data_IF_950232606864
#
_entry.id   IF_950232606864
#
_cell.length_a   1.000
_cell.length_b   1.000
_cell.length_c   1.000
_cell.angle_alpha   90.00
_cell.angle_beta   90.00
_cell.angle_gamma   90.00
#
_symmetry.space_group_name_H-M   'P 1'
#
loop_
_entity.id
_entity.type
_entity.pdbx_description
1 polymer ?
#
# COMPACT_ATOMS: atom_id res chain seq x y z
N UNK A 1 8.56 -11.46 17.10
CA UNK A 1 8.17 -10.77 16.08
C UNK A 1 7.14 -10.94 15.88
N UNK A 2 7.21 -11.26 14.04
CA UNK A 2 6.00 -12.02 13.51
C UNK A 2 4.64 -12.33 13.76
N UNK A 3 4.88 -13.29 14.74
CA UNK A 3 3.85 -14.06 15.21
C UNK A 3 2.95 -13.08 16.51
N UNK A 4 3.47 -12.28 17.14
CA UNK A 4 3.36 -11.04 18.26
C UNK A 4 2.39 -10.53 17.49
N UNK A 5 3.13 -9.23 16.29
CA UNK A 5 2.63 -8.74 15.44
C UNK A 5 1.23 -9.04 15.01
N UNK A 6 1.04 -10.26 14.24
CA UNK A 6 0.22 -10.97 13.47
C UNK A 6 -1.17 -11.08 14.71
N UNK A 7 -0.83 -11.99 15.74
CA UNK A 7 -1.63 -11.94 16.80
C UNK A 7 -2.24 -10.64 17.60
N UNK A 8 -1.26 -9.70 17.51
CA UNK A 8 -2.30 -8.05 17.91
C UNK A 8 -3.14 -7.43 16.55
N UNK A 9 -2.83 -7.71 15.26
CA UNK A 9 -3.73 -6.98 14.13
C UNK A 9 -4.30 -8.21 13.90
N UNK A 10 -4.74 -9.46 13.83
CA UNK A 10 -5.61 -10.30 12.92
C UNK A 10 -6.80 -9.78 14.28
N UNK A 11 -7.30 -9.63 15.46
CA UNK A 11 -8.43 -9.16 16.04
C UNK A 11 -8.94 -7.43 15.82
N UNK A 12 -7.68 -6.85 14.91
CA UNK A 12 -8.15 -5.92 14.60
C UNK A 12 -9.62 -5.40 13.28
N UNK A 13 -8.83 -6.49 12.69
CA UNK A 13 -9.99 -6.37 11.24
C UNK A 13 -10.55 -7.64 11.28
N UNK A 14 -10.16 -8.96 11.76
CA UNK A 14 -10.95 -10.11 11.26
C UNK A 14 -11.57 -10.56 12.20
N UNK A 15 -13.02 -10.16 12.53
CA UNK A 15 -13.90 -9.90 13.56
C UNK A 15 -14.63 -11.60 14.05
N UNK A 16 -14.74 -12.39 12.25
CA UNK A 16 -15.55 -13.52 13.22
C UNK A 16 -15.35 -14.59 11.54
N UNK A 17 -15.58 -15.99 11.82
CA UNK A 17 -15.08 -16.67 10.84
C UNK A 17 -15.49 -16.75 9.22
N UNK A 18 -16.56 -15.72 9.15
CA UNK A 18 -17.28 -15.52 7.64
C UNK A 18 -16.36 -14.46 7.43
N UNK A 19 -15.69 -13.44 7.98
CA UNK A 19 -14.71 -12.44 7.69
C UNK A 19 -13.75 -13.26 7.36
N UNK A 20 -13.14 -13.94 8.09
CA UNK A 20 -12.43 -14.49 7.76
C UNK A 20 -11.94 -15.66 5.98
N UNK A 21 -12.95 -16.22 6.08
CA UNK A 21 -12.97 -17.18 4.68
C UNK A 21 -13.43 -16.46 3.73
N UNK A 22 -14.13 -15.35 3.54
CA UNK A 22 -13.76 -14.46 2.70
C UNK A 22 -12.68 -13.36 2.17
N UNK A 23 -12.16 -13.12 2.88
CA UNK A 23 -10.87 -12.58 2.60
C UNK A 23 -9.79 -13.51 2.31
N UNK A 24 -9.77 -14.62 2.90
CA UNK A 24 -8.91 -15.75 2.48
C UNK A 24 -9.54 -15.67 0.80
N UNK A 25 -10.68 -16.47 0.92
CA UNK A 25 -11.00 -16.77 -0.70
C UNK A 25 -10.67 -15.32 -1.40
N UNK A 26 -11.07 -14.38 -1.53
CA UNK A 26 -10.59 -13.18 -1.97
C UNK A 26 -8.90 -13.07 -1.88
N UNK A 27 -8.00 -13.13 -1.42
CA UNK A 27 -7.07 -13.33 -1.46
C UNK A 27 -6.12 -14.17 -2.05
N UNK A 28 -6.59 -15.47 -1.89
CA UNK A 28 -6.43 -16.51 -2.60
C UNK A 28 -6.48 -16.32 -4.44
N UNK A 29 -7.60 -16.00 -4.77
CA UNK A 29 -7.88 -15.82 -5.73
C UNK A 29 -6.70 -14.45 -6.49
N UNK A 30 -6.90 -13.42 -5.95
CA UNK A 30 -5.84 -12.53 -6.38
C UNK A 30 -4.20 -12.63 -6.57
N UNK A 31 -3.81 -13.49 -5.51
CA UNK A 31 -2.43 -14.15 -5.22
C UNK A 31 -2.71 -15.54 -6.61
N UNK A 32 -3.91 -16.19 -6.80
CA UNK A 32 -3.43 -17.20 -7.97
C UNK A 32 -3.39 -16.23 -9.49
N UNK A 33 -3.97 -15.11 -9.93
CA UNK A 33 -4.07 -14.07 -10.61
C UNK A 33 -2.97 -12.95 -11.17
N UNK A 34 -2.38 -12.94 -9.96
CA UNK A 34 -1.16 -11.65 -9.96
C UNK A 34 0.10 -13.26 -10.33
N UNK A 35 -0.11 -14.52 -9.80
CA UNK A 35 1.07 -15.00 -10.16
C UNK A 35 0.86 -15.88 -12.02
N UNK A 36 -0.16 -15.89 -12.37
CA UNK A 36 -0.65 -15.80 -13.71
C UNK A 36 -0.13 -14.46 -14.78
N UNK A 37 -0.33 -13.58 -14.24
CA UNK A 37 0.23 -12.19 -15.23
C UNK A 37 1.32 -12.50 -14.83
N UNK A 38 2.50 -12.27 -13.83
CA UNK A 38 3.60 -12.55 -13.93
C UNK A 38 4.04 -13.78 -14.64
N UNK A 39 3.45 -14.86 -15.02
CA UNK A 39 4.02 -16.02 -15.98
C UNK A 39 3.77 -15.59 -17.34
N UNK A 40 2.68 -14.85 -17.42
CA UNK A 40 2.19 -14.81 -19.28
C UNK A 40 2.96 -13.50 -19.71
N UNK A 41 3.27 -12.76 -18.49
CA UNK A 41 4.23 -11.07 -18.89
C UNK A 41 5.88 -11.50 -18.78
N UNK A 42 6.17 -12.12 -18.89
CA UNK A 42 7.13 -12.44 -18.60
C UNK A 42 8.18 -11.14 -18.89
N UNK A 43 8.01 -10.98 -20.36
CA UNK A 43 9.13 -9.78 -20.91
C UNK A 43 8.32 -8.53 -20.30
N UNK A 44 7.23 -8.42 -19.94
CA UNK A 44 6.76 -6.64 -19.59
C UNK A 44 7.67 -6.35 -17.90
N UNK A 45 8.26 -5.38 -18.48
CA UNK A 45 9.31 -5.02 -17.07
C UNK A 45 8.23 -4.62 -15.17
N UNK A 46 6.93 -4.31 -15.81
CA UNK A 46 6.06 -4.25 -14.47
C UNK A 46 5.73 -5.53 -14.20
N UNK A 47 5.55 -6.71 -14.35
CA UNK A 47 5.24 -8.12 -13.79
C UNK A 47 6.44 -8.79 -13.83
N UNK A 48 7.80 -8.69 -14.01
CA UNK A 48 9.36 -9.06 -13.83
C UNK A 48 9.26 -8.28 -12.12
N UNK A 49 8.96 -6.91 -12.46
CA UNK A 49 9.04 -6.62 -10.51
C UNK A 49 8.19 -7.01 -9.57
N UNK A 50 6.59 -7.40 -10.31
CA UNK A 50 5.66 -7.71 -9.39
C UNK A 50 6.38 -9.14 -9.00
N UNK A 51 7.01 -10.27 -10.17
CA UNK A 51 7.69 -11.44 -9.93
C UNK A 51 8.94 -11.12 -8.58
N UNK A 52 9.70 -10.06 -8.59
CA UNK A 52 10.39 -10.06 -7.65
C UNK A 52 9.58 -9.57 -6.04
N UNK A 53 8.14 -9.09 -6.16
CA UNK A 53 8.01 -8.70 -4.84
C UNK A 53 7.18 -9.59 -4.12
N UNK A 54 6.16 -10.57 -5.23
CA UNK A 54 5.68 -12.31 -4.54
C UNK A 54 7.30 -12.99 -4.24
N UNK A 55 8.15 -13.17 -5.11
CA UNK A 55 9.70 -13.75 -4.68
C UNK A 55 9.85 -13.59 -3.24
N UNK A 56 9.61 -12.45 -2.67
CA UNK A 56 10.76 -11.80 -1.53
C UNK A 56 9.11 -12.11 -0.70
N UNK A 57 7.55 -12.08 -1.08
CA UNK A 57 7.45 -12.81 0.47
C UNK A 57 6.53 -14.23 0.04
N UNK A 58 7.06 -15.11 -1.25
CA UNK A 58 7.57 -16.19 -0.41
C UNK A 58 9.00 -17.03 -0.08
N UNK A 59 9.61 -16.32 -0.42
CA UNK A 59 11.01 -15.89 0.83
C UNK A 59 10.26 -15.68 2.53
N UNK A 60 9.79 -14.90 2.33
CA UNK A 60 9.45 -14.40 3.68
C UNK A 60 8.42 -15.68 4.69
N UNK A 61 7.37 -16.19 3.93
CA UNK A 61 7.20 -17.69 4.65
C UNK A 61 7.71 -18.30 4.48
N UNK A 62 8.61 -18.87 3.69
CA UNK A 62 9.21 -20.29 3.88
C UNK A 62 10.32 -20.33 4.97
N UNK A 63 11.29 -18.92 5.23
CA UNK A 63 12.13 -18.86 6.51
C UNK A 63 11.07 -18.87 7.66
N UNK A 64 10.14 -18.01 7.48
CA UNK A 64 9.01 -18.19 9.02
C UNK A 64 8.60 -19.76 9.50
N UNK A 65 8.34 -20.13 8.44
CA UNK A 65 8.22 -22.16 8.29
C UNK A 65 8.96 -22.78 8.58
N UNK A 66 10.11 -22.35 8.49
CA UNK A 66 11.38 -22.89 8.71
C UNK A 66 12.38 -22.50 10.22
N UNK A 67 11.92 -21.66 10.75
CA UNK A 67 12.15 -20.55 11.93
C UNK A 67 11.07 -21.59 13.18
N UNK A 68 9.88 -21.87 12.67
CA UNK A 68 8.97 -22.17 13.27
C UNK A 68 8.99 -23.79 13.60
N UNK A 69 9.55 -24.83 12.47
CA UNK A 69 9.71 -26.21 12.36
C UNK A 69 11.70 -26.32 13.52
N UNK A 70 12.14 -25.58 13.58
CA UNK A 70 13.26 -25.06 14.16
C UNK A 70 12.70 -25.05 15.66
N UNK A 71 12.30 -24.26 16.07
CA UNK A 71 12.05 -24.24 17.26
C UNK A 71 10.62 -24.53 18.02
N UNK A 72 9.86 -25.85 17.61
CA UNK A 72 8.96 -26.41 17.96
C UNK A 72 7.61 -25.59 18.11
N UNK A 73 7.18 -24.75 17.00
CA UNK A 73 6.47 -23.65 17.18
C UNK A 73 4.99 -24.12 16.33
N UNK A 74 4.20 -23.62 16.36
CA UNK A 74 3.01 -23.72 15.05
C UNK A 74 3.17 -22.55 14.30
N UNK A 75 3.41 -22.75 12.64
CA UNK A 75 3.72 -22.53 11.49
C UNK A 75 2.39 -21.25 11.54
N UNK A 76 3.04 -20.32 11.13
CA UNK A 76 2.33 -18.74 10.89
C UNK A 76 2.02 -19.99 9.27
N UNK A 77 0.21 -19.53 8.90
CA UNK A 77 0.04 -19.94 7.33
C UNK A 77 0.36 -19.19 6.43
N UNK A 78 0.36 -19.49 5.78
CA UNK A 78 0.79 -18.67 4.25
C UNK A 78 -0.63 -17.44 3.80
N UNK A 79 -1.54 -17.91 4.37
CA UNK A 79 -2.91 -16.59 4.76
C UNK A 79 -2.46 -15.34 5.87
N UNK A 80 -1.70 -16.11 6.71
CA UNK A 80 -1.27 -14.84 7.98
C UNK A 80 -0.57 -13.97 7.85
N UNK A 81 0.75 -14.76 6.79
CA UNK A 81 1.84 -13.85 5.82
C UNK A 81 1.49 -12.96 5.05
N UNK A 82 0.31 -13.57 4.03
CA UNK A 82 -0.28 -12.36 3.25
C UNK A 82 -1.13 -11.34 4.05
N UNK A 83 -1.81 -11.91 4.92
CA UNK A 83 -2.39 -10.84 5.81
C UNK A 83 -1.26 -9.47 6.20
N UNK A 84 -0.62 -9.98 7.08
CA UNK A 84 0.16 -8.90 7.47
C UNK A 84 0.08 -7.84 6.21
N UNK A 85 0.92 -8.02 5.27
CA UNK A 85 1.05 -7.56 3.94
C UNK A 85 -0.47 -6.80 3.38
N UNK A 86 -1.26 -7.02 3.70
CA UNK A 86 -2.62 -6.63 2.82
C UNK A 86 -3.38 -5.34 4.16
N UNK A 87 -2.72 -5.39 5.36
CA UNK A 87 -3.77 -4.60 6.48
C UNK A 87 -4.10 -3.37 5.82
N UNK A 88 -3.58 -2.60 5.11
CA UNK A 88 -4.30 -1.10 4.77
C UNK A 88 -5.20 -1.71 3.35
N UNK A 89 -4.75 -2.68 2.22
CA UNK A 89 -5.73 -3.17 1.52
C UNK A 89 -7.32 -3.45 2.03
N UNK A 90 -7.40 -4.37 3.12
CA UNK A 90 -8.32 -4.80 4.30
C UNK A 90 -9.23 -3.93 4.79
N UNK A 91 -8.56 -2.52 4.68
CA UNK A 91 -9.64 -1.68 5.50
C UNK A 91 -10.33 -1.17 4.55
N UNK A 92 -10.22 -0.84 3.27
CA UNK A 92 -11.67 -1.11 1.94
C UNK A 92 -11.92 -2.43 1.65
N UNK A 93 -11.30 -3.52 1.44
CA UNK A 93 -11.67 -5.22 0.74
C UNK A 93 -12.87 -5.33 1.98
N UNK A 94 -12.45 -5.47 3.33
CA UNK A 94 -13.86 -5.97 4.31
C UNK A 94 -15.11 -5.39 4.15
N UNK A 95 -15.20 -4.23 4.01
CA UNK A 95 -16.35 -3.14 3.55
C UNK A 95 -16.67 -3.59 2.27
N UNK A 96 -15.92 -3.79 1.17
CA UNK A 96 -16.10 -4.08 0.16
C UNK A 96 -17.42 -5.56 -0.06
N UNK A 97 -16.17 -6.96 0.24
CA UNK A 97 -16.73 -8.33 0.90
C UNK A 97 -18.34 -8.25 1.56
N UNK A 98 -18.46 -7.58 2.77
CA UNK A 98 -19.23 -7.64 4.25
C UNK A 98 -20.11 -6.57 3.61
N UNK A 99 -21.44 -6.28 3.43
CA UNK A 99 -22.16 -5.38 3.77
C UNK A 99 -22.18 -5.98 4.92
N UNK A 100 -22.41 -5.64 6.22
CA UNK A 100 -23.29 -5.97 7.64
C UNK A 100 -24.66 -5.53 7.46
N UNK A 101 -25.50 -6.01 6.56
CA UNK A 101 -26.99 -5.74 6.47
C UNK A 101 -27.02 -5.43 7.81
N UNK A 102 -28.21 -4.33 7.77
CA UNK A 102 -28.98 -4.08 9.43
C UNK A 102 -30.38 -4.86 9.60
N UNK A 103 -29.78 -6.23 9.72
CA UNK A 103 -30.99 -7.22 9.75
C UNK A 103 -30.10 -8.30 10.51
N UNK A 104 -30.37 -8.12 12.10
CA UNK A 104 -31.03 -9.22 12.81
C UNK A 104 -31.46 -8.60 14.37
N UNK A 105 -32.74 -8.26 14.55
CA UNK A 105 -33.76 -8.22 15.59
C UNK A 105 -33.28 -8.11 16.72
N UNK A 106 -32.34 -6.76 17.13
CA UNK A 106 -32.78 -6.16 18.60
C UNK A 106 -33.01 -4.38 18.21
N UNK A 107 -34.28 -4.31 18.90
CA UNK A 107 -34.65 -2.91 18.94
C UNK A 107 -33.82 -2.54 19.84
N UNK A 108 -32.95 -1.81 19.64
CA UNK A 108 -32.00 -0.73 20.50
C UNK A 108 -31.22 0.65 19.96
N UNK A 109 -31.27 0.96 18.48
CA UNK A 109 -30.92 1.87 17.87
C UNK A 109 -31.22 3.15 18.82
N UNK A 110 -30.42 3.72 18.99
CA UNK A 110 -30.46 4.92 18.60
C UNK A 110 -30.79 6.32 17.65
N UNK A 111 -31.88 6.72 17.24
CA UNK A 111 -31.86 6.95 16.02
C UNK A 111 -30.82 7.94 15.11
N UNK A 112 -29.28 7.55 14.54
CA UNK A 112 -28.35 8.25 14.22
C UNK A 112 -27.10 7.68 13.69
N UNK A 113 -26.73 6.15 13.78
CA UNK A 113 -25.95 5.20 13.33
C UNK A 113 -26.20 4.11 11.93
N UNK A 114 -26.00 5.35 10.56
CA UNK A 114 -25.50 4.93 9.56
C UNK A 114 -24.38 3.77 9.58
N UNK A 115 -24.16 2.99 8.77
CA UNK A 115 -22.84 3.10 8.44
C UNK A 115 -21.98 1.47 9.44
N UNK A 116 -22.28 0.65 9.71
CA UNK A 116 -21.53 -0.22 10.78
C UNK A 116 -19.80 -1.05 10.13
N UNK A 117 -19.31 -0.30 9.47
CA UNK A 117 -17.56 -0.73 8.78
C UNK A 117 -17.28 0.75 8.83
N UNK A 118 -17.23 1.19 9.32
CA UNK A 118 -16.20 2.70 9.59
C UNK A 118 -15.29 2.55 10.47
N UNK A 119 -14.03 1.82 10.16
CA UNK A 119 -12.90 2.29 10.95
C UNK A 119 -12.70 3.60 11.44
N UNK A 120 -13.01 3.51 12.68
CA UNK A 120 -12.55 5.06 13.50
C UNK A 120 -11.16 5.45 13.33
N UNK A 121 -10.68 5.02 12.50
CA UNK A 121 -9.25 5.32 12.07
C UNK A 121 -8.85 6.96 12.18
N UNK A 122 -8.15 7.80 12.85
CA UNK A 122 -8.10 8.95 11.81
C UNK A 122 -7.12 8.76 10.87
N UNK A 123 -6.48 9.92 10.20
CA UNK A 123 -6.38 9.86 9.15
C UNK A 123 -4.35 10.39 9.37
N UNK A 124 -3.90 9.44 9.26
CA UNK A 124 -2.47 9.75 9.29
C UNK A 124 -2.26 11.19 8.67
N UNK A 125 -0.79 12.07 9.04
CA UNK A 125 -0.40 13.72 8.89
C UNK A 125 1.13 13.69 8.21
N UNK A 126 0.79 14.37 7.36
CA UNK A 126 2.27 14.35 6.56
C UNK A 126 2.31 15.91 6.61
N UNK A 127 3.20 16.47 5.87
CA UNK A 127 3.52 17.62 5.90
C UNK A 127 5.06 17.52 5.03
N UNK A 128 5.07 18.41 4.22
CA UNK A 128 6.53 18.50 3.51
C UNK A 128 6.80 20.06 3.38
N UNK A 129 7.69 20.79 4.02
CA UNK A 129 7.87 22.36 4.49
C UNK A 129 9.39 22.44 3.68
N UNK A 130 9.51 23.88 2.37
CA UNK A 130 10.76 24.48 2.27
C UNK A 130 10.14 25.76 3.04
N UNK A 131 11.87 25.69 3.39
CA UNK A 131 12.16 27.52 4.41
C UNK A 131 12.26 28.18 3.39
N UNK A 132 12.26 29.28 3.88
CA UNK A 132 11.74 30.42 3.12
C UNK A 132 12.62 31.30 2.12
N UNK A 133 13.74 31.13 2.21
CA UNK A 133 14.91 30.93 1.26
C UNK A 133 15.26 29.75 0.27
N UNK A 134 14.83 28.54 0.57
CA UNK A 134 14.90 27.90 0.08
C UNK A 134 16.57 26.52 0.70
N UNK A 135 16.85 26.85 2.01
CA UNK A 135 17.72 26.75 2.74
C UNK A 135 17.86 25.46 2.77
N UNK A 136 16.32 24.64 3.18
CA UNK A 136 16.16 23.08 3.23
C UNK A 136 14.55 22.75 2.86
N UNK A 137 14.45 21.35 2.78
CA UNK A 137 13.19 21.07 2.45
C UNK A 137 13.43 19.97 3.92
N UNK A 138 12.10 20.75 4.44
CA UNK A 138 11.82 19.05 5.18
C UNK A 138 10.41 18.28 4.90
N UNK A 139 10.26 16.91 5.25
CA UNK A 139 9.25 16.22 5.02
C UNK A 139 9.59 15.04 6.17
N UNK A 140 7.78 15.37 6.52
CA UNK A 140 7.73 14.25 8.07
C UNK A 140 6.03 14.00 7.55
N UNK A 141 6.33 12.71 8.16
CA UNK A 141 4.99 11.60 8.31
C UNK A 141 4.33 11.74 9.33
N UNK A 142 3.32 11.53 10.00
CA UNK A 142 3.17 10.71 11.39
C UNK A 142 1.64 9.78 11.29
N UNK A 143 2.24 8.87 11.32
CA UNK A 143 0.64 7.82 11.46
C UNK A 143 0.10 7.29 12.55
N UNK A 144 -1.45 7.31 12.15
CA UNK A 144 -2.16 7.19 13.15
C UNK A 144 -2.99 6.32 12.86
N UNK A 145 -2.49 4.96 13.80
CA UNK A 145 -3.39 3.52 13.35
C UNK A 145 -3.91 3.12 15.01
N UNK A 146 -4.54 1.96 15.10
CA UNK A 146 -4.56 1.40 16.65
C UNK A 146 -3.37 1.02 17.52
N UNK A 147 -3.22 1.41 18.66
CA UNK A 147 -1.96 1.07 19.33
C UNK A 147 -1.58 -0.40 18.93
N UNK A 148 -2.19 -1.28 19.01
CA UNK A 148 -2.10 -2.77 18.41
C UNK A 148 -1.08 -2.78 17.76
N UNK A 149 -0.62 -1.95 16.92
CA UNK A 149 0.34 -1.99 15.80
C UNK A 149 1.37 -0.91 15.77
N UNK A 150 1.70 -1.07 17.02
CA UNK A 150 2.98 -0.20 17.45
C UNK A 150 4.51 -1.05 17.73
N UNK A 151 3.86 -2.12 17.59
CA UNK A 151 5.45 -3.32 17.46
C UNK A 151 6.32 -2.83 16.07
N UNK A 152 7.07 -2.05 15.74
CA UNK A 152 7.85 -0.98 15.18
C UNK A 152 9.23 -2.11 14.80
N UNK A 153 9.35 -1.81 13.42
CA UNK A 153 10.44 -2.09 12.85
C UNK A 153 11.07 -0.91 11.64
N UNK A 154 12.36 0.14 11.75
CA UNK A 154 12.44 0.76 10.54
C UNK A 154 13.27 -0.26 9.53
N UNK A 155 13.15 -0.24 8.29
CA UNK A 155 14.24 -1.04 7.85
C UNK A 155 14.87 -0.71 6.41
N UNK A 156 16.10 -0.99 6.25
CA UNK A 156 16.82 -0.39 5.40
C UNK A 156 16.91 -2.11 4.54
N UNK A 157 16.63 -1.87 3.34
CA UNK A 157 17.12 -2.86 2.25
C UNK A 157 18.06 -2.63 1.43
N UNK A 158 19.22 -3.48 0.86
CA UNK A 158 19.58 -3.28 -0.48
C UNK A 158 19.73 -4.37 -0.96
N UNK A 159 18.98 -4.62 -1.94
CA UNK A 159 18.60 -6.00 -2.85
C UNK A 159 19.78 -6.02 -4.02
N UNK A 160 20.68 -6.40 -4.14
CA UNK A 160 21.33 -6.63 -5.49
C UNK A 160 20.57 -7.34 -7.21
N UNK A 161 19.62 -6.38 -6.90
CA UNK A 161 18.47 -6.74 -8.53
C UNK A 161 18.89 -5.95 -9.59
N UNK A 162 19.53 -6.82 -10.57
CA UNK A 162 19.95 -6.69 -12.02
C UNK A 162 19.32 -6.82 -13.10
N UNK A 163 18.53 -5.65 -13.30
CA UNK A 163 17.33 -5.70 -14.27
C UNK A 163 17.40 -4.41 -14.46
N UNK A 164 17.56 -3.99 -15.82
CA UNK A 164 17.34 -2.57 -16.91
C UNK A 164 16.56 -1.72 -16.00
N UNK A 165 15.43 -2.20 -16.10
CA UNK A 165 14.18 -1.64 -15.49
C UNK A 165 13.94 -0.96 -13.97
N UNK A 166 14.96 -1.43 -13.08
CA UNK A 166 14.83 -1.37 -11.98
C UNK A 166 15.72 0.07 -11.57
N UNK A 167 15.05 1.07 -11.09
CA UNK A 167 15.80 2.51 -10.84
C UNK A 167 16.56 2.75 -9.73
N UNK A 168 15.93 1.61 -8.95
CA UNK A 168 16.39 1.39 -7.17
C UNK A 168 16.46 0.11 -6.45
N UNK A 169 17.22 -0.36 -5.68
CA UNK A 169 17.08 -1.16 -4.98
C UNK A 169 17.61 -1.35 -3.79
N UNK A 170 17.69 -0.05 -3.45
CA UNK A 170 18.16 0.41 -1.90
C UNK A 170 16.36 1.27 -1.76
N UNK A 171 16.41 1.01 -0.30
CA UNK A 171 15.21 1.94 0.12
C UNK A 171 15.03 1.78 2.22
N UNK A 172 14.99 3.03 2.74
CA UNK A 172 14.49 2.88 4.27
C UNK A 172 13.69 3.25 4.23
N UNK A 173 12.84 2.93 5.15
CA UNK A 173 11.87 3.01 5.56
C UNK A 173 11.28 2.43 7.06
N UNK A 174 9.85 3.38 7.38
CA UNK A 174 9.13 2.53 8.73
C UNK A 174 8.42 1.47 8.39
N UNK A 175 8.19 0.39 9.08
CA UNK A 175 7.23 -0.41 9.29
C UNK A 175 7.10 -1.25 10.33
N UNK A 176 6.81 -2.58 10.27
CA UNK A 176 6.25 -3.54 10.69
C UNK A 176 6.93 -5.08 10.89
N UNK A 177 6.67 -6.26 11.77
CA UNK A 177 7.38 -7.21 11.71
C UNK A 177 6.40 -8.26 10.68
N UNK A 178 6.88 -8.78 9.65
CA UNK A 178 6.43 -9.50 8.46
C UNK A 178 5.64 -8.44 7.63
N UNK A 179 5.27 -7.25 7.68
CA UNK A 179 5.60 -6.91 6.39
C UNK A 179 6.60 -6.40 5.50
N UNK A 180 6.34 -6.32 4.17
CA UNK A 180 6.87 -6.04 3.26
C UNK A 180 6.96 -4.87 2.60
N UNK A 181 6.15 -3.57 3.04
CA UNK A 181 5.57 -2.57 3.06
C UNK A 181 5.59 -1.47 4.38
N UNK A 182 5.94 -0.56 3.96
CA UNK A 182 5.92 0.76 5.45
C UNK A 182 4.50 0.31 5.93
N UNK A 183 3.45 0.57 5.29
CA UNK A 183 2.02 0.91 5.47
C UNK A 183 2.09 2.41 5.89
N UNK A 184 2.53 2.97 6.43
CA UNK A 184 2.24 4.27 7.30
C UNK A 184 1.96 5.22 6.37
N UNK A 185 2.70 5.49 5.35
CA UNK A 185 4.01 5.52 4.07
C UNK A 185 4.72 6.58 4.50
N UNK A 186 5.85 5.77 4.99
CA UNK A 186 7.14 6.99 4.99
C UNK A 186 8.38 6.10 4.31
N UNK A 187 8.94 6.54 3.00
CA UNK A 187 10.30 5.83 2.56
C UNK A 187 11.28 7.40 2.36
N UNK A 188 12.01 6.18 1.89
CA UNK A 188 13.53 7.17 1.44
C UNK A 188 13.99 6.32 0.12
N UNK A 189 13.93 6.39 -1.02
CA UNK A 189 14.46 5.58 -2.33
C UNK A 189 15.59 6.19 -2.55
N UNK A 190 16.45 5.21 -3.05
CA UNK A 190 17.94 5.64 -3.88
C UNK A 190 17.77 5.58 -4.81
N UNK A 191 17.01 5.90 -5.56
CA UNK A 191 16.52 7.07 -6.48
C UNK A 191 16.69 8.37 -6.14
N UNK A 192 16.76 9.01 -4.89
CA UNK A 192 16.31 9.95 -4.82
C UNK A 192 14.93 10.56 -4.24
N UNK A 193 14.04 9.51 -4.39
CA UNK A 193 12.54 9.57 -4.20
C UNK A 193 12.22 9.42 -2.66
N UNK A 194 11.19 10.57 -2.47
CA UNK A 194 10.66 10.51 -1.11
C UNK A 194 9.13 10.05 -1.39
N UNK A 195 8.72 8.97 -0.21
CA UNK A 195 7.02 8.84 -0.77
C UNK A 195 6.86 8.95 0.56
N UNK A 196 5.71 9.63 0.69
CA UNK A 196 4.76 9.78 2.06
C UNK A 196 3.31 9.60 1.66
N UNK A 197 1.98 8.96 1.93
CA UNK A 197 0.96 8.84 2.22
C UNK A 197 -0.25 9.11 3.18
N UNK A 198 -1.02 9.92 2.59
CA UNK A 198 -2.20 9.64 4.09
C UNK A 198 -3.51 8.91 3.10
N UNK A 199 -4.02 8.45 4.25
CA UNK A 199 -5.17 7.56 3.82
C UNK A 199 -6.74 8.71 3.07
N UNK A 200 -7.31 8.39 2.30
CA UNK A 200 -8.37 9.15 1.60
C UNK A 200 -9.67 8.35 2.35
N UNK A 201 -10.99 8.69 2.72
CA UNK A 201 -11.95 8.02 2.48
C UNK A 201 -12.74 7.93 1.58
N UNK A 202 -13.28 6.70 0.95
CA UNK A 202 -14.28 6.47 -0.22
C UNK A 202 -15.31 6.21 0.41
N UNK A 203 -16.47 7.79 0.64
CA UNK A 203 -17.67 7.45 0.77
C UNK A 203 -18.88 6.67 -0.18
N UNK A 204 -18.23 6.49 -1.25
CA UNK A 204 -19.59 5.89 -2.45
C UNK A 204 -19.09 4.62 -2.50
N UNK A 205 -20.46 3.56 -1.92
CA UNK A 205 -20.37 2.69 -1.95
C UNK A 205 -20.25 1.71 -3.14
N UNK A 206 -21.00 2.91 -4.29
CA UNK A 206 -20.86 1.77 -5.33
C UNK A 206 -19.98 1.55 -5.99
N UNK A 207 -18.60 2.52 -5.66
CA UNK A 207 -17.35 2.64 -6.00
C UNK A 207 -16.55 1.14 -5.23
N UNK A 208 -17.03 1.54 -3.88
CA UNK A 208 -16.43 -0.07 -3.35
C UNK A 208 -16.68 -1.16 -3.70
N UNK A 209 -18.24 -1.51 -3.96
CA UNK A 209 -18.90 -2.63 -4.72
C UNK A 209 -17.98 -3.26 -6.19
N UNK A 210 -16.99 -2.65 -6.77
CA UNK A 210 -15.81 -2.76 -7.96
C UNK A 210 -14.56 -3.55 -7.93
N UNK A 211 -14.40 -3.42 -6.41
CA UNK A 211 -13.21 -4.26 -5.52
C UNK A 211 -13.50 -5.61 -6.57
N UNK A 212 -12.42 -6.07 -7.22
CA UNK A 212 -12.34 -7.63 -7.75
C UNK A 212 -10.73 -8.36 -7.23
N UNK A 213 -11.18 -9.83 -7.41
CA UNK A 213 -9.69 -10.20 -6.63
C UNK A 213 -9.07 -10.28 -8.14
N UNK A 214 -8.59 -10.16 -9.35
CA UNK A 214 -7.94 -9.91 -10.85
C UNK A 214 -7.50 -8.69 -10.53
N UNK A 215 -6.66 -8.02 -10.10
CA UNK A 215 -5.88 -7.15 -9.52
C UNK A 215 -4.74 -7.11 -8.90
N UNK A 216 -3.82 -5.86 -8.78
CA UNK A 216 -2.87 -5.96 -7.66
C UNK A 216 -3.19 -4.95 -6.38
N UNK A 217 -3.56 -6.03 -5.44
CA UNK A 217 -3.41 -4.81 -3.85
C UNK A 217 -2.39 -3.47 -3.96
N UNK A 218 -2.78 -2.63 -2.83
CA UNK A 218 -2.18 -1.39 -2.86
C UNK A 218 -0.34 -1.79 -3.04
N UNK A 219 0.00 -2.71 -1.35
CA UNK A 219 1.02 -2.83 -0.81
C UNK A 219 2.09 -2.99 -2.11
N UNK A 220 1.19 -4.00 -3.15
CA UNK A 220 1.85 -4.39 -4.35
C UNK A 220 2.38 -3.34 -5.39
N UNK A 221 1.60 -2.43 -5.81
CA UNK A 221 1.68 -1.29 -6.63
C UNK A 221 2.51 -0.59 -6.19
N UNK A 222 2.62 -0.29 -4.75
CA UNK A 222 3.28 0.41 -3.89
C UNK A 222 5.03 0.13 -4.36
N UNK A 223 5.02 -1.06 -3.87
CA UNK A 223 6.55 -1.56 -4.01
C UNK A 223 7.38 -1.60 -5.30
N UNK A 224 6.43 -1.73 -6.64
CA UNK A 224 6.53 -1.42 -7.80
C UNK A 224 7.03 -0.50 -8.72
N UNK A 225 6.29 0.60 -7.82
CA UNK A 225 6.47 2.07 -8.49
C UNK A 225 7.86 2.77 -7.81
N UNK A 226 8.46 2.15 -6.34
CA UNK A 226 9.60 2.16 -5.56
C UNK A 226 10.54 1.80 -6.03
N UNK A 227 10.58 0.77 -6.86
CA UNK A 227 11.51 0.29 -7.57
C UNK A 227 12.05 0.44 -9.18
N UNK A 228 10.84 0.46 -9.35
CA UNK A 228 10.74 1.48 -11.11
C UNK A 228 11.17 2.64 -11.59
N UNK A 229 10.75 3.39 -10.45
CA UNK A 229 10.27 5.27 -10.60
C UNK A 229 12.34 6.01 -10.60
N UNK A 230 11.77 6.87 -11.49
CA UNK A 230 13.19 7.91 -11.54
C UNK A 230 12.62 9.09 -10.82
N UNK A 231 11.12 9.47 -10.95
CA UNK A 231 10.92 10.82 -10.85
C UNK A 231 9.20 10.85 -10.42
N UNK A 232 8.55 11.51 -9.77
CA UNK A 232 7.21 11.84 -9.23
C UNK A 232 5.94 11.34 -10.03
N UNK A 233 6.80 11.95 -11.68
CA UNK A 233 5.70 11.10 -12.65
C UNK A 233 5.82 9.89 -12.95
N UNK A 234 6.63 9.46 -13.12
CA UNK A 234 6.80 8.01 -13.67
C UNK A 234 6.74 6.95 -12.26
N UNK A 235 6.82 7.58 -11.42
CA UNK A 235 5.85 6.77 -9.89
C UNK A 235 4.54 6.98 -9.95
N UNK A 236 3.74 8.14 -10.31
CA UNK A 236 2.28 7.82 -10.40
C UNK A 236 1.78 6.95 -11.44
N UNK A 237 2.40 7.26 -13.19
CA UNK A 237 2.34 6.55 -13.91
C UNK A 237 2.61 4.64 -13.74
N UNK A 238 3.74 4.42 -12.64
CA UNK A 238 4.09 3.18 -12.78
C UNK A 238 2.78 2.87 -11.79
N UNK A 239 2.46 2.81 -10.62
CA UNK A 239 1.43 3.43 -9.17
C UNK A 239 0.06 3.04 -9.98
N UNK A 240 -0.02 3.66 -10.96
CA UNK A 240 -1.60 3.55 -11.73
C UNK A 240 -2.16 2.32 -12.69
N UNK A 241 -0.72 1.91 -12.84
CA UNK A 241 -0.73 0.88 -13.40
C UNK A 241 -1.28 -0.77 -12.60
N UNK A 242 -2.50 -1.26 -13.22
CA UNK A 242 -3.30 -2.03 -12.71
C UNK A 242 -4.46 -1.92 -11.14
N UNK A 243 -4.75 -0.20 -11.44
CA UNK A 243 -5.50 0.33 -11.08
C UNK A 243 -6.50 0.74 -11.95
N UNK A 244 -6.16 1.15 -13.17
CA UNK A 244 -6.71 1.18 -14.00
C UNK A 244 -6.30 0.67 -15.32
N UNK A 245 -6.72 -0.18 -15.70
CA UNK A 245 -6.33 -0.89 -17.32
C UNK A 245 -6.36 0.32 -18.32
N UNK A 246 -5.46 0.15 -19.11
CA UNK A 246 -4.80 0.68 -20.14
C UNK A 246 -4.10 -0.04 -20.93
N UNK A 247 -4.33 -1.28 -21.28
CA UNK A 247 -4.53 -1.48 -22.71
C UNK A 247 -6.03 -2.17 -23.34
N UNK A 248 -6.61 -1.52 -24.26
CA UNK A 248 -7.76 -1.61 -24.52
C UNK A 248 -8.80 -2.03 -23.55
N UNK A 249 -9.84 -0.81 -23.76
CA UNK A 249 -11.29 -0.96 -23.05
C UNK A 249 -12.49 -1.68 -23.04
N UNK A 250 -11.86 -3.27 -22.76
CA UNK A 250 -12.44 -4.40 -22.64
C UNK A 250 -12.24 -5.39 -21.15
N UNK A 251 -11.27 -4.68 -20.46
CA UNK A 251 -11.29 -5.77 -19.25
C UNK A 251 -10.69 -4.67 -17.80
N UNK A 252 -11.21 -3.97 -17.88
CA UNK A 252 -10.91 -3.29 -16.38
C UNK A 252 -10.89 -3.94 -15.03
N UNK A 253 -9.63 -4.47 -15.02
CA UNK A 253 -9.60 -4.94 -13.49
C UNK A 253 -9.95 -3.24 -12.60
N UNK A 254 -10.66 -3.75 -12.21
CA UNK A 254 -11.49 -2.90 -11.05
C UNK A 254 -10.79 -2.86 -9.36
N UNK A 255 -9.73 -1.97 -9.34
CA UNK A 255 -9.26 -2.06 -7.81
C UNK A 255 -8.58 -0.59 -7.30
N UNK A 256 -9.06 -0.19 -6.38
CA UNK A 256 -9.04 1.07 -5.26
C UNK A 256 -9.11 0.18 -4.24
N UNK A 257 -8.21 -0.51 -3.46
CA UNK A 257 -7.63 -0.69 -1.57
C UNK A 257 -6.65 -0.21 -1.65
N UNK A 258 -6.93 0.54 -0.25
CA UNK A 258 -5.80 1.19 0.25
C UNK A 258 -5.96 2.69 -0.31
N UNK A 259 -7.25 3.46 -0.40
CA UNK A 259 -7.20 4.43 -0.98
C UNK A 259 -6.90 5.92 -0.05
N UNK A 260 -5.72 6.54 -1.39
CA UNK A 260 -4.64 7.10 -0.58
C UNK A 260 -4.34 8.63 -1.28
N UNK A 261 -3.93 9.61 -0.72
CA UNK A 261 -2.99 10.72 -1.61
C UNK A 261 -1.47 10.15 -1.04
N UNK A 262 -1.02 9.73 -2.20
CA UNK A 262 0.35 9.92 -2.10
C UNK A 262 1.12 10.93 -2.13
N UNK A 263 2.43 11.43 -1.90
CA UNK A 263 3.02 13.17 -1.88
C UNK A 263 4.55 12.08 -2.48
N UNK A 264 5.00 12.54 -3.33
CA UNK A 264 6.18 11.73 -4.35
C UNK A 264 7.09 13.13 -4.42
N UNK A 265 8.00 13.30 -3.29
CA UNK A 265 9.31 14.60 -3.67
C UNK A 265 10.07 13.80 -4.27
N UNK A 266 10.50 14.12 -5.64
CA UNK A 266 12.25 14.30 -6.08
C UNK A 266 13.17 15.27 -5.62
N UNK A 267 13.91 14.46 -4.31
CA UNK A 267 14.99 15.53 -4.46
C UNK A 267 16.02 15.78 -5.00
N UNK A 268 15.44 15.13 -6.27
CA UNK A 268 16.96 15.66 -6.96
C UNK A 268 16.58 16.89 -7.85
N UNK A 269 14.98 17.55 -8.19
CA UNK A 269 14.92 18.84 -8.44
C UNK A 269 14.97 19.89 -6.67
N UNK A 270 15.34 19.36 -6.21
CA UNK A 270 15.44 20.45 -5.27
C UNK A 270 16.77 20.92 -5.11
N UNK A 271 16.82 22.31 -5.50
CA UNK A 271 18.22 22.90 -5.43
C UNK A 271 18.06 24.14 -4.87
N UNK A 272 18.90 23.61 -3.27
CA UNK A 272 18.83 24.35 -2.43
C UNK A 272 19.58 25.73 -2.45
N UNK A 273 18.44 26.86 -1.76
CA UNK A 273 19.19 28.31 -1.90
C UNK A 273 18.93 28.54 -3.31
N UNK A 274 17.95 28.23 -4.27
CA UNK A 274 18.18 28.75 -5.74
C UNK A 274 16.61 28.32 -6.12
N UNK A 275 16.00 26.99 -6.52
CA UNK A 275 15.05 26.45 -6.85
C UNK A 275 14.58 25.33 -6.19
N UNK A 276 13.06 25.20 -6.46
CA UNK A 276 12.42 23.77 -6.35
C UNK A 276 12.25 23.78 -8.39
N UNK A 277 12.83 23.10 -8.85
CA UNK A 277 11.93 22.77 -10.64
C UNK A 277 11.13 22.41 -10.70
N UNK A 278 10.19 22.17 -12.05
CA UNK A 278 9.38 21.43 -12.12
C UNK A 278 9.01 19.93 -11.85
N UNK A 279 8.51 19.39 -11.60
CA UNK A 279 8.37 17.74 -11.05
C UNK A 279 9.13 17.13 -9.64
N UNK A 280 8.77 18.59 -9.03
CA UNK A 280 9.86 18.28 -7.58
C UNK A 280 8.75 17.77 -6.39
N UNK A 281 7.61 18.22 -6.79
CA UNK A 281 6.56 16.85 -5.95
C UNK A 281 5.08 17.26 -7.00
N UNK A 282 5.19 15.37 -6.95
CA UNK A 282 3.71 15.05 -7.24
C UNK A 282 2.76 14.72 -6.40
N UNK A 283 1.44 14.86 -6.38
CA UNK A 283 0.30 14.56 -5.78
C UNK A 283 -0.07 13.62 -6.64
N UNK A 284 -0.60 11.75 -5.98
CA UNK A 284 -1.16 11.13 -6.68
C UNK A 284 -2.47 10.92 -5.84
N UNK A 285 -3.92 10.62 -6.52
CA UNK A 285 -4.84 10.43 -5.25
C UNK A 285 -5.61 8.89 -6.34
N UNK A 286 -5.69 7.92 -5.79
CA UNK A 286 -6.87 6.71 -5.95
C UNK A 286 -7.64 6.48 -4.95
N UNK A 287 -9.17 6.73 -5.79
CA UNK A 287 -10.15 5.81 -5.67
C UNK A 287 -10.12 4.42 -6.73
N UNK A 288 -11.44 3.85 -6.39
CA UNK A 288 -11.77 2.51 -7.06
C UNK A 288 -11.88 3.40 -8.64
N UNK A 289 -11.65 2.67 -9.39
CA UNK A 289 -11.91 2.66 -10.90
C UNK A 289 -10.47 3.90 -11.28
N UNK A 290 -10.01 4.51 -10.42
CA UNK A 290 -9.59 6.05 -10.97
C UNK A 290 -8.38 6.34 -10.14
N UNK A 291 -7.09 6.98 -10.62
CA UNK A 291 -6.27 7.56 -10.21
C UNK A 291 -5.88 8.99 -10.83
N UNK A 292 -5.91 9.71 -10.20
CA UNK A 292 -5.21 11.28 -10.41
C UNK A 292 -4.43 11.83 -10.06
N UNK A 293 -3.49 12.37 -10.77
CA UNK A 293 -1.90 12.93 -10.40
C UNK A 293 -1.51 14.15 -11.00
N UNK A 294 -1.19 14.71 -10.22
CA UNK A 294 -0.49 16.66 -10.87
C UNK A 294 0.84 16.97 -10.36
N UNK A 295 1.42 17.61 -10.88
CA UNK A 295 2.63 18.36 -10.49
C UNK A 295 2.29 19.33 -9.63
N UNK A 296 2.45 19.47 -8.10
CA UNK A 296 1.86 20.42 -7.33
C UNK A 296 3.60 21.12 -6.52
N UNK A 297 4.40 21.24 -7.40
CA UNK A 297 5.90 21.79 -7.32
C UNK A 297 5.73 23.45 -7.29
N UNK A 298 4.62 24.12 -8.09
CA UNK A 298 4.03 25.44 -7.71
C UNK A 298 3.27 25.76 -6.53
N UNK A 299 2.42 24.62 -5.48
CA UNK A 299 2.38 25.05 -4.36
C UNK A 299 3.22 24.77 -3.51
N UNK A 300 4.36 23.89 -3.48
CA UNK A 300 5.13 23.64 -2.63
C UNK A 300 5.93 24.79 -2.26
N UNK A 301 6.29 25.28 -3.29
CA UNK A 301 7.28 26.75 -3.99
C UNK A 301 6.89 28.02 -2.91
N UNK A 302 5.46 28.33 -2.50
CA UNK A 302 4.69 29.11 -1.69
C UNK A 302 5.31 28.72 -0.08
N UNK A 303 5.91 27.27 0.44
CA UNK A 303 6.09 27.26 1.86
C UNK A 303 5.90 26.24 2.41
#
# INVERSE_FOLDING_TARGET
HMYDHAANMYPQLIKNPTVRSGVQNFMAKQDQWTRQQIRNNKDDPFWRHAGYVIAQLDGLYMGALEWAKLHKQTPLSIFDVQFLNAVGDLLDLIPALFEYSARSGQCNVEPGSHGKYQWDMGHCSALIKVLPGYENIYFAHSSWFTYAATLRIYKHWNFNIVDPDTRTSRVSFSSYPGFLVSLDDFYILGSGLVMLQTTNSVFNQTLIKQVVPESLLAWQRVRIANMMADSGKTWAETFSKCNSGHLTLSLLSYLGTYNNQYMVLDLKKVKLQKSLDDGALYIVEQIPTLVEYSDQTNVLRKG
#
